data_IF_630367937506
#
_entry.id   IF_630367937506
#
_cell.length_a   1.000
_cell.length_b   1.000
_cell.length_c   1.000
_cell.angle_alpha   90.00
_cell.angle_beta   90.00
_cell.angle_gamma   90.00
#
_symmetry.space_group_name_H-M   'P 1'
#
loop_
_entity.id
_entity.type
_entity.pdbx_description
1 polymer ?
#
# COMPACT_ATOMS: atom_id res chain seq x y z
N UNK A 1 18.71 -4.69 -3.92
CA UNK A 1 18.26 -5.87 -5.37
C UNK A 1 16.96 -6.30 -4.49
N UNK A 2 15.99 -6.06 -5.16
CA UNK A 2 14.93 -7.20 -4.20
C UNK A 2 14.80 -8.27 -5.37
N UNK A 3 14.40 -9.42 -4.65
CA UNK A 3 13.80 -10.33 -5.56
C UNK A 3 12.61 -10.66 -6.00
N UNK A 4 12.18 -9.34 -5.78
CA UNK A 4 10.50 -9.52 -6.78
C UNK A 4 10.42 -8.83 -7.50
N UNK A 5 10.00 -9.31 -8.40
CA UNK A 5 9.10 -8.49 -9.83
C UNK A 5 7.80 -8.42 -9.86
N UNK A 6 7.28 -7.31 -9.02
CA UNK A 6 5.62 -7.43 -9.22
C UNK A 6 5.05 -6.67 -10.52
N UNK A 7 3.67 -7.13 -10.91
CA UNK A 7 3.38 -7.33 -12.17
C UNK A 7 2.97 -5.96 -13.09
N UNK A 8 3.56 -5.04 -12.52
CA UNK A 8 3.99 -3.35 -12.95
C UNK A 8 5.28 -3.36 -13.92
N UNK A 9 6.12 -4.11 -13.73
CA UNK A 9 7.36 -4.54 -14.03
C UNK A 9 7.63 -5.26 -14.64
N UNK A 10 6.57 -6.30 -15.04
CA UNK A 10 6.43 -7.58 -16.21
C UNK A 10 5.97 -6.86 -17.15
N UNK A 11 4.64 -6.11 -17.62
CA UNK A 11 4.28 -5.63 -18.69
C UNK A 11 3.43 -4.42 -18.33
N UNK A 12 3.07 -3.42 -19.29
CA UNK A 12 2.26 -2.40 -18.89
C UNK A 12 1.03 -2.40 -19.17
N UNK A 13 0.54 -3.84 -19.37
CA UNK A 13 -0.96 -4.01 -19.09
C UNK A 13 -1.45 -3.89 -17.91
N UNK A 14 -1.15 -4.10 -16.47
CA UNK A 14 -1.67 -4.23 -15.28
C UNK A 14 -1.83 -2.76 -15.19
N UNK A 15 -0.90 -1.71 -15.66
CA UNK A 15 -1.28 -0.54 -15.54
C UNK A 15 -1.93 0.45 -16.38
N UNK A 16 -2.33 -0.05 -17.45
CA UNK A 16 -3.47 0.23 -18.49
C UNK A 16 -4.69 -0.44 -18.31
N UNK A 17 -5.07 -1.34 -17.63
CA UNK A 17 -6.17 -1.68 -16.57
C UNK A 17 -6.27 -1.31 -15.91
N UNK A 18 -5.58 -0.78 -14.27
CA UNK A 18 -5.79 -0.02 -13.38
C UNK A 18 -6.13 1.07 -13.81
N UNK A 19 -5.52 1.93 -14.64
CA UNK A 19 -5.82 3.55 -15.63
C UNK A 19 -7.58 3.08 -15.65
N UNK A 20 -8.17 2.48 -16.89
CA UNK A 20 -9.10 2.61 -17.09
C UNK A 20 -10.18 2.10 -15.95
N UNK A 21 -9.75 1.35 -14.81
CA UNK A 21 -10.55 1.51 -13.55
C UNK A 21 -10.98 2.66 -12.84
N UNK A 22 -9.85 3.52 -13.07
CA UNK A 22 -10.07 4.54 -12.80
C UNK A 22 -10.82 5.59 -13.40
N UNK A 23 -10.59 5.72 -14.57
CA UNK A 23 -11.37 6.76 -15.37
C UNK A 23 -12.75 6.68 -14.84
N UNK A 24 -13.12 5.50 -14.60
CA UNK A 24 -14.93 5.49 -14.05
C UNK A 24 -15.06 6.14 -12.55
N UNK A 25 -13.98 6.54 -11.75
CA UNK A 25 -14.34 7.61 -10.62
C UNK A 25 -13.43 9.26 -10.49
N UNK A 26 -12.55 8.73 -11.73
CA UNK A 26 -12.43 10.42 -11.87
C UNK A 26 -12.73 11.01 -13.14
N UNK A 27 -13.20 12.66 -12.16
CA UNK A 27 -14.21 13.40 -13.33
C UNK A 27 -13.44 14.69 -13.93
N UNK A 28 -12.07 14.50 -13.38
CA UNK A 28 -11.09 15.18 -13.84
C UNK A 28 -10.96 16.70 -12.53
N UNK A 29 -11.89 16.32 -11.81
CA UNK A 29 -11.55 17.19 -10.59
C UNK A 29 -10.94 16.48 -9.36
N UNK A 30 -11.28 15.31 -9.50
CA UNK A 30 -10.15 14.26 -8.47
C UNK A 30 -8.49 14.01 -8.84
N UNK A 31 -8.23 13.34 -8.03
CA UNK A 31 -6.64 12.91 -7.64
C UNK A 31 -6.23 11.70 -7.86
N UNK A 32 -5.23 10.81 -7.85
CA UNK A 32 -4.90 9.82 -7.55
C UNK A 32 -3.81 9.78 -6.23
N UNK A 33 -3.74 8.71 -5.10
CA UNK A 33 -2.43 8.30 -4.22
C UNK A 33 -2.32 7.20 -4.67
N UNK A 34 -0.68 7.19 -4.85
CA UNK A 34 -0.15 5.68 -4.94
C UNK A 34 0.37 5.45 -3.36
N UNK A 35 0.19 4.45 -2.95
CA UNK A 35 1.29 3.83 -1.67
C UNK A 35 2.49 3.45 -2.32
N UNK A 36 3.93 3.84 -1.61
CA UNK A 36 5.04 2.60 -1.86
C UNK A 36 5.12 2.43 -3.46
N UNK A 37 5.42 3.60 -4.29
CA UNK A 37 5.23 3.50 -5.60
C UNK A 37 6.40 2.68 -6.13
N UNK A 38 7.09 1.96 -5.49
CA UNK A 38 8.89 1.25 -5.80
C UNK A 38 9.39 1.97 -6.75
N UNK A 39 9.59 1.34 -7.96
CA UNK A 39 10.45 2.02 -9.10
C UNK A 39 9.59 2.92 -9.55
N UNK A 40 8.22 3.56 -9.86
CA UNK A 40 7.67 4.70 -10.30
C UNK A 40 7.44 3.96 -11.55
N UNK A 41 7.13 2.81 -11.92
CA UNK A 41 6.48 2.25 -13.56
C UNK A 41 5.07 2.34 -13.01
N UNK A 42 5.04 1.70 -12.13
CA UNK A 42 3.09 1.75 -12.58
C UNK A 42 2.74 3.12 -12.10
N UNK A 43 3.13 3.93 -11.78
CA UNK A 43 2.72 6.01 -11.84
C UNK A 43 2.78 5.97 -13.29
N UNK A 44 4.18 5.70 -13.97
CA UNK A 44 4.44 6.32 -15.54
C UNK A 44 3.27 5.53 -16.32
N UNK A 45 2.82 4.17 -16.46
CA UNK A 45 2.05 3.29 -16.99
C UNK A 45 0.81 3.84 -16.94
N UNK A 46 -0.44 4.68 -15.97
CA UNK A 46 -1.42 4.93 -15.10
C UNK A 46 -1.22 6.22 -15.78
N UNK A 47 -0.07 6.81 -15.68
CA UNK A 47 -0.23 8.57 -16.07
C UNK A 47 -0.38 8.36 -17.63
N UNK A 48 0.20 7.60 -17.98
CA UNK A 48 -0.01 7.27 -20.01
C UNK A 48 -0.83 7.20 -20.25
N UNK A 49 -1.70 6.37 -20.04
CA UNK A 49 -3.10 5.55 -20.19
C UNK A 49 -3.97 6.43 -19.59
N UNK A 50 -3.92 7.08 -18.80
CA UNK A 50 -5.09 8.59 -18.57
C UNK A 50 -4.85 9.49 -19.51
N UNK A 51 -3.59 9.79 -20.10
CA UNK A 51 -3.81 10.96 -21.15
C UNK A 51 -3.69 10.41 -21.82
N UNK A 52 -4.01 9.09 -22.83
CA UNK A 52 -3.92 8.99 -23.82
C UNK A 52 -6.08 8.82 -23.97
N UNK A 53 -6.42 8.37 -22.46
CA UNK A 53 -8.37 8.56 -22.46
C UNK A 53 -8.38 9.94 -22.68
N UNK A 54 -7.79 10.80 -22.19
CA UNK A 54 -8.14 12.33 -22.14
C UNK A 54 -8.71 12.50 -20.75
N UNK A 55 -7.74 11.90 -19.57
CA UNK A 55 -8.85 11.57 -18.27
C UNK A 55 -7.80 11.86 -17.08
N UNK A 56 -7.04 12.62 -17.22
CA UNK A 56 -5.48 12.96 -16.21
C UNK A 56 -5.97 13.48 -14.82
N UNK A 57 -5.75 12.92 -14.05
CA UNK A 57 -5.53 13.39 -12.51
C UNK A 57 -5.07 15.16 -12.41
N UNK A 58 -6.30 15.40 -11.61
CA UNK A 58 -5.28 17.24 -11.29
C UNK A 58 -4.13 16.91 -10.67
N UNK A 59 -3.80 16.02 -9.55
CA UNK A 59 -2.48 15.37 -9.06
C UNK A 59 -2.40 14.34 -9.06
N UNK A 60 -1.31 13.50 -9.38
CA UNK A 60 -0.78 12.26 -8.67
C UNK A 60 0.17 12.51 -7.56
N UNK A 61 -0.55 11.77 -6.60
CA UNK A 61 0.49 11.78 -5.06
C UNK A 61 1.21 10.48 -4.87
N UNK A 62 2.07 10.35 -4.89
CA UNK A 62 2.79 9.73 -4.28
C UNK A 62 3.64 9.52 -2.47
N UNK A 63 2.79 8.56 -1.54
CA UNK A 63 3.24 8.55 -0.34
C UNK A 63 4.32 7.23 -0.45
N UNK A 64 5.43 8.33 -0.12
CA UNK A 64 7.00 7.51 -0.32
C UNK A 64 7.74 8.23 1.11
N UNK A 65 8.15 7.38 1.86
CA UNK A 65 9.14 7.47 3.20
C UNK A 65 10.65 7.96 2.74
N UNK A 66 10.94 6.87 1.55
CA UNK A 66 12.21 6.57 1.20
C UNK A 66 12.69 7.59 -0.05
N UNK A 67 13.86 8.58 0.81
CA UNK A 67 14.45 9.65 0.09
C UNK A 67 15.04 8.61 -1.53
N UNK A 68 15.53 7.79 -1.40
CA UNK A 68 16.41 7.17 -2.41
C UNK A 68 15.06 6.70 -3.72
N UNK A 69 14.20 6.01 -2.95
CA UNK A 69 12.95 5.57 -3.66
C UNK A 69 12.32 6.65 -4.50
N UNK A 70 12.13 8.03 -3.86
CA UNK A 70 11.50 9.36 -4.27
C UNK A 70 12.62 9.84 -5.40
N UNK A 71 13.57 9.72 -5.45
CA UNK A 71 14.41 9.93 -6.61
C UNK A 71 14.42 9.34 -7.34
N UNK A 72 14.43 7.36 -7.63
CA UNK A 72 14.30 7.11 -8.28
C UNK A 72 13.05 6.95 -9.28
N UNK A 73 11.97 6.77 -8.48
CA UNK A 73 10.35 7.25 -9.00
C UNK A 73 10.84 8.50 -9.92
N UNK A 74 11.21 10.11 -9.34
CA UNK A 74 11.32 10.97 -9.72
C UNK A 74 12.16 10.64 -11.71
N UNK A 75 13.24 10.40 -11.49
CA UNK A 75 13.80 9.97 -12.90
C UNK A 75 13.51 8.42 -13.76
N UNK A 76 12.71 7.92 -13.02
CA UNK A 76 11.82 7.40 -13.65
C UNK A 76 10.49 7.72 -14.76
N UNK A 77 10.34 8.59 -14.23
CA UNK A 77 8.27 9.76 -14.49
C UNK A 77 9.36 10.58 -14.99
N UNK A 78 10.24 11.14 -15.03
CA UNK A 78 11.30 11.97 -16.11
C UNK A 78 11.52 11.50 -17.35
N UNK A 79 12.02 10.66 -17.38
CA UNK A 79 12.68 9.53 -18.33
C UNK A 79 11.20 9.77 -19.55
N UNK A 80 10.16 9.21 -18.86
CA UNK A 80 9.24 8.48 -19.27
C UNK A 80 7.82 9.70 -20.25
N UNK A 81 7.49 10.60 -18.88
CA UNK A 81 6.64 11.70 -19.09
C UNK A 81 6.96 12.67 -18.43
N UNK A 82 8.18 13.54 -19.50
CA UNK A 82 8.46 14.83 -18.46
C UNK A 82 7.42 15.59 -18.71
N UNK A 83 6.85 15.63 -19.54
CA UNK A 83 5.63 16.68 -19.85
C UNK A 83 4.22 16.31 -18.47
N UNK A 84 4.51 15.28 -18.14
CA UNK A 84 3.34 15.23 -16.61
C UNK A 84 4.37 14.98 -15.43
N UNK A 85 5.36 15.64 -15.28
CA UNK A 85 6.25 15.63 -14.00
C UNK A 85 5.50 16.60 -13.01
N UNK A 86 4.95 17.57 -13.08
CA UNK A 86 4.52 18.86 -12.48
C UNK A 86 3.12 18.29 -11.80
N UNK A 87 2.27 16.81 -12.51
CA UNK A 87 1.44 16.26 -11.72
C UNK A 87 1.65 16.11 -10.91
N UNK A 88 2.98 15.18 -10.59
CA UNK A 88 3.58 14.61 -9.57
C UNK A 88 4.12 14.61 -8.30
N UNK A 89 3.25 14.68 -7.19
CA UNK A 89 3.65 15.32 -5.78
C UNK A 89 3.80 14.20 -4.65
N UNK A 90 5.27 13.98 -4.53
CA UNK A 90 5.95 12.90 -2.83
C UNK A 90 5.21 13.53 -1.63
N UNK A 91 4.97 12.83 -0.94
CA UNK A 91 4.20 12.97 0.13
C UNK A 91 4.80 12.35 1.08
N UNK A 92 4.93 12.68 2.41
CA UNK A 92 5.72 12.14 3.20
C UNK A 92 4.90 11.85 4.91
N UNK A 93 3.21 12.01 4.53
CA UNK A 93 2.52 11.61 5.65
C UNK A 93 0.81 11.93 4.50
N UNK A 94 0.21 11.45 4.81
CA UNK A 94 -1.45 11.61 4.27
C UNK A 94 -1.88 12.74 4.14
N UNK A 95 -2.34 13.17 3.00
CA UNK A 95 -3.51 14.47 3.35
C UNK A 95 -4.16 14.64 4.01
N UNK A 96 -4.75 15.92 4.55
CA UNK A 96 -5.99 16.26 5.73
C UNK A 96 -7.01 15.94 4.70
N UNK A 97 -6.70 16.29 3.11
CA UNK A 97 -8.15 15.83 2.59
C UNK A 97 -7.51 15.47 1.56
N UNK A 98 -8.70 14.07 0.94
CA UNK A 98 -8.34 13.69 -0.46
C UNK A 98 -9.51 13.32 -0.93
N UNK A 99 -9.93 13.43 -2.00
CA UNK A 99 -10.91 13.07 -3.47
C UNK A 99 -10.22 12.39 -4.48
N UNK A 100 -10.99 10.76 -4.50
CA UNK A 100 -10.50 10.40 -5.52
C UNK A 100 -9.97 8.93 -5.40
N UNK A 101 -9.23 8.14 -5.86
CA UNK A 101 -8.76 6.91 -6.29
C UNK A 101 -7.07 6.76 -5.37
N UNK A 102 -7.46 5.89 -4.45
CA UNK A 102 -6.19 5.30 -3.59
C UNK A 102 -5.68 4.17 -4.22
N UNK A 103 -4.27 3.88 -4.85
CA UNK A 103 -3.60 2.80 -5.23
C UNK A 103 -2.81 2.24 -4.20
N UNK A 104 -2.49 0.81 -3.65
CA UNK A 104 -1.73 0.47 -3.06
C UNK A 104 -1.67 -0.82 -3.78
N UNK A 105 -0.57 -1.08 -4.73
CA UNK A 105 -0.27 -2.33 -5.25
C UNK A 105 1.10 -2.93 -4.23
N UNK A 106 0.99 -4.25 -3.78
CA UNK A 106 1.86 -5.12 -2.84
C UNK A 106 2.20 -4.21 -1.80
N UNK A 107 1.49 -3.65 -0.83
CA UNK A 107 2.34 -2.29 0.04
C UNK A 107 1.35 -3.11 1.71
N UNK A 108 0.46 -3.70 1.66
CA UNK A 108 -0.23 -4.65 3.09
C UNK A 108 0.61 -5.76 3.07
N UNK A 109 1.23 -6.45 2.62
CA UNK A 109 1.87 -7.46 2.38
C UNK A 109 3.46 -7.46 2.58
N UNK A 110 4.05 -5.83 2.41
CA UNK A 110 5.00 -5.70 2.62
C UNK A 110 5.30 -4.56 4.83
N UNK A 111 4.00 -4.57 4.96
CA UNK A 111 3.72 -4.18 6.03
C UNK A 111 3.88 -5.27 7.28
N UNK A 112 4.72 -4.43 8.90
CA UNK A 112 4.85 -5.72 9.62
C UNK A 112 3.30 -5.83 10.66
N UNK A 113 3.29 -6.73 10.11
CA UNK A 113 1.35 -7.53 10.83
C UNK A 113 1.92 -8.06 12.39
N UNK A 114 0.89 -7.82 13.39
CA UNK A 114 1.33 -8.60 14.39
C UNK A 114 0.16 -9.77 14.34
N UNK A 115 -0.36 -11.00 14.66
CA UNK A 115 -0.62 -11.82 14.65
C UNK A 115 -1.18 -12.14 16.34
N UNK A 116 -2.46 -12.01 16.26
CA UNK A 116 -3.46 -12.02 17.70
C UNK A 116 -4.29 -13.16 17.28
N UNK A 117 -4.51 -13.54 18.70
CA UNK A 117 -5.49 -14.50 18.99
C UNK A 117 -6.53 -14.52 19.40
N UNK A 118 -7.28 -14.71 19.99
CA UNK A 118 -8.76 -14.08 21.14
C UNK A 118 -8.57 -15.52 22.01
N UNK A 119 -8.41 -15.00 23.15
CA UNK A 119 -8.50 -15.36 24.46
C UNK A 119 -9.75 -14.89 25.38
N UNK A 120 -10.08 -15.48 26.20
CA UNK A 120 -10.57 -15.13 27.68
C UNK A 120 -10.99 -13.66 27.94
N UNK A 121 -11.26 -12.96 27.91
CA UNK A 121 -10.84 -11.23 28.25
C UNK A 121 -10.21 -10.52 27.10
N UNK A 122 -10.13 -11.07 26.11
CA UNK A 122 -9.28 -10.23 24.06
C UNK A 122 -8.80 -10.70 23.55
N UNK A 123 -7.69 -10.08 22.54
CA UNK A 123 -6.62 -10.38 22.17
C UNK A 123 -5.16 -10.74 22.62
N UNK A 124 -4.57 -11.54 22.34
CA UNK A 124 -3.28 -11.83 22.97
C UNK A 124 -2.80 -12.01 21.47
N UNK A 125 -1.36 -11.28 21.37
CA UNK A 125 0.15 -11.63 20.87
C UNK A 125 0.37 -12.79 20.12
N UNK A 126 0.55 -13.33 19.19
CA UNK A 126 1.25 -14.44 18.94
C UNK A 126 2.43 -14.25 18.16
N UNK A 127 3.84 -14.65 18.70
CA UNK A 127 4.77 -14.55 18.05
C UNK A 127 5.30 -16.48 17.87
N UNK A 128 6.65 -16.23 17.05
CA UNK A 128 7.37 -17.37 17.01
C UNK A 128 8.48 -17.93 17.45
N UNK A 129 8.47 -18.98 18.83
CA UNK A 129 9.51 -19.55 19.11
C UNK A 129 9.78 -20.70 18.25
N UNK A 130 11.36 -20.86 18.73
CA UNK A 130 12.12 -22.34 18.38
C UNK A 130 12.42 -22.98 19.60
N UNK A 131 11.48 -24.38 19.45
CA UNK A 131 11.55 -25.23 20.32
C UNK A 131 12.17 -26.50 20.07
N UNK A 132 13.03 -27.31 20.24
CA UNK A 132 13.51 -28.70 19.95
C UNK A 132 13.80 -28.71 17.94
N UNK A 133 14.85 -27.20 17.45
CA UNK A 133 14.72 -27.02 16.81
C UNK A 133 13.32 -27.22 16.25
N UNK A 134 12.67 -26.95 16.09
CA UNK A 134 10.78 -26.43 15.66
C UNK A 134 10.56 -25.23 16.03
N UNK A 135 9.70 -24.70 14.53
CA UNK A 135 9.51 -23.52 15.38
C UNK A 135 7.78 -23.64 15.55
N UNK A 136 7.47 -23.27 16.66
CA UNK A 136 6.02 -23.34 16.84
C UNK A 136 5.81 -21.48 17.15
N UNK A 137 4.08 -21.66 17.47
CA UNK A 137 3.26 -20.55 17.93
C UNK A 137 3.38 -20.31 19.49
N UNK A 138 3.67 -19.41 19.96
CA UNK A 138 3.68 -19.14 21.22
C UNK A 138 2.97 -17.78 21.50
N UNK A 139 2.73 -17.73 22.66
CA UNK A 139 1.78 -16.63 23.16
C UNK A 139 2.80 -15.63 23.63
N UNK A 140 2.85 -14.58 23.12
CA UNK A 140 3.73 -13.24 23.55
C UNK A 140 3.48 -12.22 24.32
N UNK A 141 3.54 -12.28 25.69
CA UNK A 141 2.88 -11.15 26.79
C UNK A 141 1.62 -11.61 27.48
N UNK A 142 0.89 -11.27 28.33
CA UNK A 142 -0.44 -10.98 28.96
C UNK A 142 -1.06 -10.00 28.44
N UNK A 143 -0.50 -9.49 27.37
CA UNK A 143 -0.95 -7.76 27.16
C UNK A 143 -2.25 -8.43 26.31
N UNK A 144 -3.28 -7.66 26.87
CA UNK A 144 -4.35 -7.61 25.86
C UNK A 144 -3.79 -6.49 24.43
N UNK A 145 -4.17 -6.64 23.48
CA UNK A 145 -4.18 -5.74 22.47
C UNK A 145 -5.36 -4.48 22.66
N UNK A 146 -5.23 -3.16 22.56
CA UNK A 146 -6.33 -2.31 23.25
C UNK A 146 -6.55 -1.75 21.73
N UNK A 147 -6.71 -2.35 20.56
CA UNK A 147 -6.59 -2.16 18.90
C UNK A 147 -8.52 -2.30 18.65
N UNK A 148 -8.86 -2.24 20.14
CA UNK A 148 -10.57 -2.35 19.88
C UNK A 148 -11.62 -1.94 18.55
N UNK A 149 -11.10 -0.87 17.75
CA UNK A 149 -11.37 0.09 16.75
C UNK A 149 -11.50 -1.42 15.87
N UNK A 150 -10.21 -2.07 15.51
CA UNK A 150 -9.72 -2.67 14.44
C UNK A 150 -10.00 -3.94 14.49
N UNK A 151 -10.70 -4.38 15.55
CA UNK A 151 -10.52 -5.61 15.86
C UNK A 151 -12.43 -6.14 16.24
N UNK A 152 -12.75 -7.54 15.83
CA UNK A 152 -13.55 -7.68 15.51
C UNK A 152 -14.29 -7.78 17.25
N UNK A 153 -15.67 -7.99 17.72
CA UNK A 153 -16.07 -7.61 18.98
C UNK A 153 -16.47 -9.49 19.21
N UNK A 154 -17.41 -9.41 18.18
CA UNK A 154 -18.08 -10.86 18.47
C UNK A 154 -17.52 -11.94 17.66
N UNK A 155 -16.13 -12.68 18.43
CA UNK A 155 -15.63 -13.80 17.54
C UNK A 155 -15.16 -15.15 18.59
N UNK A 156 -15.50 -16.15 18.31
CA UNK A 156 -15.30 -17.37 18.99
C UNK A 156 -13.61 -17.06 19.50
N UNK A 157 -13.89 -18.02 21.09
CA UNK A 157 -12.35 -18.22 21.59
C UNK A 157 -11.06 -19.05 20.33
N UNK A 158 -9.89 -18.85 20.52
CA UNK A 158 -9.35 -19.60 19.71
C UNK A 158 -8.91 -18.46 17.83
N UNK A 159 -10.29 -17.95 17.62
CA UNK A 159 -9.94 -17.08 16.41
C UNK A 159 -8.51 -16.61 16.22
N UNK A 160 -7.55 -16.55 14.97
CA UNK A 160 -6.83 -15.60 14.64
C UNK A 160 -7.01 -14.46 13.61
N UNK A 161 -6.22 -13.78 14.13
CA UNK A 161 -6.28 -12.40 12.92
C UNK A 161 -5.08 -11.77 12.86
N UNK A 162 -4.99 -11.14 12.00
CA UNK A 162 -3.82 -9.72 12.11
C UNK A 162 -3.76 -8.21 12.21
N UNK A 163 -3.16 -7.93 12.84
CA UNK A 163 -3.24 -6.38 12.62
C UNK A 163 -1.80 -5.70 12.61
N UNK A 164 -2.50 -4.52 11.74
CA UNK A 164 -1.18 -3.40 11.56
C UNK A 164 -1.53 -2.40 12.25
N UNK A 165 -1.07 -1.82 13.15
CA UNK A 165 -1.51 -0.41 14.03
C UNK A 165 -1.11 0.70 14.11
N UNK A 166 0.05 0.53 12.64
CA UNK A 166 1.12 1.78 12.01
C UNK A 166 0.86 1.57 10.67
N UNK A 167 -0.21 1.30 10.30
CA UNK A 167 -0.71 1.56 9.04
C UNK A 167 -1.51 2.78 8.73
#
# INVERSE_FOLDING_TARGET
QGDFITAPETSDLFGFCLARQCTQVLDGSNDILEFGAGSGILATQVLFELGRLNNLPEKYYILELSAELKQRQKETITKVLPELLDRVVWLNTFPEFFSGVVIANEVLDAMPAKRLIKKQGGFVELGVDCKDNQLQWQLFGQTYVDDKALLPNEVEQGYTTETNSRA
#
